data_IF_967971983266
#
_entry.id   IF_967971983266
#
_cell.length_a   1.000
_cell.length_b   1.000
_cell.length_c   1.000
_cell.angle_alpha   90.00
_cell.angle_beta   90.00
_cell.angle_gamma   90.00
#
_symmetry.space_group_name_H-M   'P 1'
#
loop_
_entity.id
_entity.type
_entity.pdbx_description
1 polymer ?
#
# COMPACT_ATOMS: atom_id res chain seq x y z
N UNK A 1 14.49 12.71 -5.60
CA UNK A 1 14.29 11.14 -6.07
C UNK A 1 12.94 11.21 -5.09
N UNK A 2 11.88 10.99 -5.55
CA UNK A 2 10.88 10.85 -5.24
C UNK A 2 10.86 9.22 -4.69
N UNK A 3 10.31 8.68 -3.74
CA UNK A 3 9.70 7.70 -2.98
C UNK A 3 8.70 7.29 -3.62
N UNK A 4 8.67 5.48 -3.76
CA UNK A 4 6.94 4.91 -4.35
C UNK A 4 6.94 4.26 -3.25
N UNK A 5 5.06 4.47 -3.01
CA UNK A 5 4.19 3.73 -2.05
C UNK A 5 3.98 2.44 -3.23
N UNK A 6 3.96 1.74 -2.58
CA UNK A 6 3.02 0.40 -3.51
C UNK A 6 1.92 -0.08 -3.00
N UNK A 7 0.93 -0.38 -3.60
CA UNK A 7 -0.43 -0.65 -3.43
C UNK A 7 -0.64 -2.04 -3.85
N UNK A 8 -0.32 -2.89 -2.83
CA UNK A 8 -0.44 -4.22 -3.37
C UNK A 8 -2.17 -4.86 -3.56
N UNK A 9 -2.10 -5.02 -4.76
CA UNK A 9 -3.82 -5.11 -4.62
C UNK A 9 -3.74 -6.50 -5.99
N UNK A 10 -5.36 -7.17 -6.09
CA UNK A 10 -5.64 -7.89 -7.11
C UNK A 10 -6.88 -7.05 -7.85
N UNK A 11 -6.87 -7.86 -9.24
CA UNK A 11 -8.24 -7.20 -10.15
C UNK A 11 -9.63 -7.44 -9.54
N UNK A 12 -10.62 -6.42 -9.75
CA UNK A 12 -11.61 -6.41 -8.78
C UNK A 12 -12.09 -5.74 -7.37
N UNK A 13 -10.67 -5.23 -6.76
CA UNK A 13 -10.76 -5.38 -5.50
C UNK A 13 -11.42 -3.92 -4.85
N UNK A 14 -12.52 -3.69 -4.76
CA UNK A 14 -13.22 -2.49 -4.54
C UNK A 14 -12.92 -1.85 -3.17
N UNK A 15 -12.36 -2.83 -2.16
CA UNK A 15 -11.59 -2.14 -1.08
C UNK A 15 -10.23 -1.13 -1.21
N UNK A 16 -9.38 -1.58 -2.69
CA UNK A 16 -8.42 -0.90 -3.10
C UNK A 16 -9.26 1.44 -3.07
N UNK A 17 -10.18 1.07 -4.05
CA UNK A 17 -10.68 2.49 -3.76
C UNK A 17 -10.85 2.87 -2.50
N UNK A 18 -11.88 2.30 -1.40
CA UNK A 18 -11.44 2.90 -0.47
C UNK A 18 -10.05 3.16 0.25
N UNK A 19 -8.82 2.27 -0.24
CA UNK A 19 -7.76 2.65 1.16
C UNK A 19 -7.21 3.69 0.01
N UNK A 20 -7.14 3.56 -1.17
CA UNK A 20 -6.79 5.25 -2.14
C UNK A 20 -7.14 6.63 -1.74
N UNK A 21 -8.38 6.67 -1.00
CA UNK A 21 -8.80 7.65 0.05
C UNK A 21 -8.19 8.08 0.74
N UNK A 22 -7.93 6.90 1.65
CA UNK A 22 -6.72 7.35 2.81
C UNK A 22 -4.99 7.61 2.46
N UNK A 23 -4.76 6.88 1.31
CA UNK A 23 -3.71 6.92 0.57
C UNK A 23 -3.60 8.37 -0.19
N UNK A 24 -3.95 9.40 -0.65
CA UNK A 24 -4.35 10.35 -1.27
C UNK A 24 -3.47 11.31 -0.86
N UNK A 25 -4.17 12.07 0.41
CA UNK A 25 -3.39 13.07 1.42
C UNK A 25 -1.65 12.57 1.70
N UNK A 26 -1.69 11.62 1.76
CA UNK A 26 0.08 10.96 1.98
C UNK A 26 0.67 11.43 1.56
N UNK A 27 0.66 11.19 -0.39
CA UNK A 27 1.51 10.73 -1.51
C UNK A 27 1.72 12.45 -1.38
N UNK A 28 0.76 13.63 -1.49
CA UNK A 28 1.25 14.61 -1.67
C UNK A 28 2.32 15.08 -0.32
N UNK A 29 2.23 15.24 1.28
CA UNK A 29 2.62 15.15 2.38
C UNK A 29 4.08 14.91 2.68
N UNK A 30 4.09 13.18 1.83
CA UNK A 30 5.36 12.98 1.82
C UNK A 30 6.42 12.72 0.95
N UNK A 31 5.41 13.73 -0.35
CA UNK A 31 6.35 13.31 -1.32
C UNK A 31 6.50 12.33 -2.54
N UNK A 32 5.28 11.26 -2.67
CA UNK A 32 5.21 9.61 -2.49
C UNK A 32 4.74 10.11 -4.08
N UNK A 33 4.99 8.65 -4.96
CA UNK A 33 3.90 8.64 -6.02
C UNK A 33 3.57 7.22 -5.35
N UNK A 34 2.32 7.38 -5.43
CA UNK A 34 1.45 5.45 -5.79
C UNK A 34 1.80 4.87 -6.78
N UNK A 35 2.30 3.49 -6.34
CA UNK A 35 2.17 2.59 -8.23
C UNK A 35 1.56 1.49 -6.86
N UNK A 36 0.58 0.85 -8.26
CA UNK A 36 -0.39 -0.60 -7.72
C UNK A 36 0.38 -1.32 -8.49
N UNK A 37 0.75 -2.58 -7.65
CA UNK A 37 0.97 -4.03 -7.92
C UNK A 37 -0.02 -4.88 -8.26
N UNK A 38 -0.23 -5.39 -8.64
CA UNK A 38 -1.12 -6.56 -9.12
C UNK A 38 0.10 -7.88 -8.35
N UNK A 39 -0.67 -8.60 -7.69
CA UNK A 39 -0.04 -9.67 -6.55
C UNK A 39 -0.04 -11.43 -7.65
N UNK A 40 -0.95 -11.04 -8.52
CA UNK A 40 -1.52 -11.95 -9.11
C UNK A 40 -0.95 -13.07 -9.79
N UNK A 41 0.18 -12.55 -10.40
CA UNK A 41 1.36 -12.40 -11.28
C UNK A 41 2.44 -12.58 -10.53
N UNK A 42 2.59 -12.59 -9.37
CA UNK A 42 3.53 -13.03 -8.16
C UNK A 42 3.58 -14.04 -7.50
N UNK A 43 3.58 -15.50 -7.10
CA UNK A 43 3.32 -16.08 -6.43
C UNK A 43 3.72 -15.78 -5.08
N UNK A 44 5.05 -15.13 -4.94
CA UNK A 44 5.78 -15.02 -3.81
C UNK A 44 5.09 -14.08 -3.08
N UNK A 45 4.38 -12.81 -3.85
CA UNK A 45 3.66 -11.83 -2.90
C UNK A 45 2.35 -12.61 -2.97
N UNK A 46 1.54 -12.95 -3.87
CA UNK A 46 0.25 -13.87 -3.40
C UNK A 46 0.17 -14.89 -2.09
N UNK A 47 1.06 -15.14 -1.89
CA UNK A 47 1.24 -16.25 -1.00
C UNK A 47 1.67 -15.86 0.36
N UNK A 48 2.02 -14.89 0.47
CA UNK A 48 2.35 -13.64 1.38
C UNK A 48 1.48 -12.62 1.75
N UNK A 49 0.84 -12.16 0.69
CA UNK A 49 -0.23 -11.08 0.73
C UNK A 49 -1.78 -11.24 0.49
N UNK A 50 -2.18 -12.56 -0.19
CA UNK A 50 -3.69 -12.58 -0.63
C UNK A 50 -4.50 -12.55 0.84
N UNK A 51 -4.03 -13.11 1.94
CA UNK A 51 -5.52 -13.00 3.19
C UNK A 51 -5.66 -11.11 3.49
N UNK A 52 -4.63 -11.01 3.12
CA UNK A 52 -4.47 -9.31 3.67
C UNK A 52 -4.94 -8.12 2.73
N UNK A 53 -4.36 -7.97 1.65
CA UNK A 53 -4.54 -7.12 0.50
C UNK A 53 -6.24 -6.55 0.50
N UNK A 54 -6.59 -5.17 0.52
CA UNK A 54 -5.35 -4.54 0.13
C UNK A 54 -4.12 -4.05 1.15
N UNK A 55 -2.98 -4.07 0.81
CA UNK A 55 -1.93 -3.12 1.72
C UNK A 55 -0.97 -2.81 1.13
N UNK A 56 0.01 -1.99 1.50
CA UNK A 56 0.76 -0.45 1.34
C UNK A 56 1.93 -0.77 1.76
N UNK A 57 3.10 -0.74 1.01
CA UNK A 57 4.36 -1.27 1.17
C UNK A 57 5.47 -0.02 0.71
N UNK A 58 6.95 0.32 1.04
CA UNK A 58 7.92 0.71 0.42
C UNK A 58 8.98 0.12 -0.52
N UNK A 59 8.43 -0.99 -0.98
CA UNK A 59 9.06 -2.53 -1.56
C UNK A 59 9.55 -3.36 -0.63
N UNK A 60 9.00 -3.46 0.74
CA UNK A 60 9.62 -4.51 1.11
C UNK A 60 8.11 -5.64 1.83
N UNK A 61 7.76 -6.46 0.97
CA UNK A 61 6.97 -7.36 1.35
C UNK A 61 6.48 -7.82 2.88
N UNK A 62 7.62 -7.68 3.63
CA UNK A 62 7.22 -7.97 5.32
C UNK A 62 7.07 -6.89 5.60
N UNK A 63 7.32 -5.56 5.02
CA UNK A 63 6.91 -4.64 5.93
C UNK A 63 6.20 -3.65 5.59
N UNK A 64 4.79 -4.31 5.85
CA UNK A 64 3.40 -3.74 5.01
C UNK A 64 2.61 -3.22 5.80
N UNK A 65 1.51 -2.16 5.61
CA UNK A 65 0.50 -1.82 6.29
C UNK A 65 -0.77 -2.23 5.60
N UNK A 66 -1.36 -2.83 6.28
CA UNK A 66 -2.45 -3.87 5.58
C UNK A 66 -3.67 -2.63 6.06
N UNK A 67 -4.74 -3.59 5.40
CA UNK A 67 -6.35 -2.54 5.34
C UNK A 67 -7.02 -3.07 6.22
N UNK A 68 -7.76 -2.96 7.33
CA UNK A 68 -8.03 -1.35 7.32
C UNK A 68 -6.93 -0.25 8.26
N UNK A 69 -6.75 0.49 7.57
CA UNK A 69 -6.00 2.43 7.92
C UNK A 69 -6.92 3.05 7.60
N UNK A 70 -6.73 4.62 8.39
CA UNK A 70 -7.14 5.40 8.24
C UNK A 70 -5.95 6.42 7.99
N UNK A 71 -5.98 7.92 7.54
CA UNK A 71 -5.08 8.46 7.03
C UNK A 71 -4.01 8.75 8.12
N UNK A 72 -4.57 8.86 9.48
CA UNK A 72 -3.53 8.96 10.43
C UNK A 72 -2.20 7.58 10.89
N UNK A 73 -3.69 6.19 10.67
CA UNK A 73 -2.31 5.45 10.97
C UNK A 73 -1.39 5.07 9.96
N UNK A 74 -1.77 5.01 8.50
CA UNK A 74 -0.77 5.51 7.43
C UNK A 74 0.10 5.92 7.58
N UNK A 75 -0.28 7.56 7.70
CA UNK A 75 0.90 8.78 8.22
C UNK A 75 2.06 8.23 9.51
N UNK A 76 1.47 7.65 10.26
CA UNK A 76 2.55 6.98 10.90
C UNK A 76 3.05 6.15 10.75
N UNK A 77 2.52 4.88 9.70
CA UNK A 77 3.70 4.35 9.60
C UNK A 77 4.69 4.46 8.73
N UNK A 78 4.08 5.65 7.74
CA UNK A 78 5.15 6.54 6.40
C UNK A 78 6.31 6.71 7.72
N UNK A 79 5.85 7.75 8.74
CA UNK A 79 6.88 8.51 9.07
C UNK A 79 7.95 7.80 10.06
N UNK A 80 7.09 6.69 10.08
CA UNK A 80 8.25 5.83 11.01
C UNK A 80 10.01 5.03 10.06
N UNK A 81 9.30 5.06 8.49
CA UNK A 81 10.12 3.86 7.67
C UNK A 81 10.46 5.08 6.75
N UNK A 82 9.90 6.59 6.25
CA UNK A 82 10.92 7.65 5.08
C UNK A 82 11.81 7.77 5.94
#
# INVERSE_FOLDING_TARGET
MSRELLLYTTLGCSLCEKAKCEIWPQLEKFQLRLREVDIADDPLLLDRLATRIPVVGLGDPDDVCAWPFDQRQLAEWLQRRL
#
